data_IF_741635083723
#
_entry.id   IF_741635083723
#
_cell.length_a   1.000
_cell.length_b   1.000
_cell.length_c   1.000
_cell.angle_alpha   90.00
_cell.angle_beta   90.00
_cell.angle_gamma   90.00
#
_symmetry.space_group_name_H-M   'P 1'
#
loop_
_entity.id
_entity.type
_entity.pdbx_description
1 polymer ?
#
# COMPACT_ATOMS: atom_id res chain seq x y z
N UNK A 1 -45.62 36.38 2.27
CA UNK A 1 -45.69 35.25 2.97
C UNK A 1 -43.99 34.66 3.51
N UNK A 2 -44.03 34.53 4.71
CA UNK A 2 -42.57 34.10 5.46
C UNK A 2 -42.78 32.89 4.96
N UNK A 3 -41.05 32.40 4.19
CA UNK A 3 -40.68 31.20 4.05
C UNK A 3 -40.47 30.37 5.35
N UNK A 4 -41.18 29.04 5.36
CA UNK A 4 -40.90 27.75 5.87
C UNK A 4 -39.82 27.37 5.86
N UNK A 5 -38.70 27.22 7.42
CA UNK A 5 -37.77 26.73 7.19
C UNK A 5 -37.90 25.14 7.23
N UNK A 6 -37.14 24.86 6.37
CA UNK A 6 -37.03 23.22 6.42
C UNK A 6 -36.62 22.81 7.52
N UNK A 7 -37.64 22.07 8.36
CA UNK A 7 -37.35 21.27 9.37
C UNK A 7 -36.30 19.84 9.12
N UNK A 8 -35.12 19.29 10.03
CA UNK A 8 -34.23 18.60 9.45
C UNK A 8 -34.89 17.31 9.92
N UNK A 9 -35.00 16.39 9.84
CA UNK A 9 -35.21 15.07 9.62
C UNK A 9 -35.02 14.81 11.08
N UNK A 10 -35.95 14.29 11.70
CA UNK A 10 -35.89 13.83 13.37
C UNK A 10 -35.63 12.76 13.46
N UNK A 11 -34.22 12.41 13.42
CA UNK A 11 -33.85 11.18 14.03
C UNK A 11 -32.01 10.85 13.37
N UNK A 12 -31.47 11.53 13.54
CA UNK A 12 -30.18 11.99 12.93
C UNK A 12 -29.34 12.03 13.72
N UNK A 13 -28.51 11.62 15.01
CA UNK A 13 -27.77 12.38 15.92
C UNK A 13 -26.38 12.67 14.90
N UNK A 14 -25.99 14.23 14.85
CA UNK A 14 -24.83 14.71 14.23
C UNK A 14 -23.94 15.21 15.76
N UNK A 15 -22.88 14.54 15.52
CA UNK A 15 -21.76 14.89 16.56
C UNK A 15 -21.69 17.12 16.11
N UNK A 16 -21.45 16.97 17.42
CA UNK A 16 -21.00 18.89 17.14
C UNK A 16 -20.30 19.47 16.54
N UNK A 17 -20.25 20.26 16.04
CA UNK A 17 -19.72 20.56 14.95
C UNK A 17 -18.26 22.00 15.37
N UNK A 18 -17.72 21.37 16.95
CA UNK A 18 -17.15 21.71 17.63
C UNK A 18 -15.40 21.36 17.21
N UNK A 19 -14.60 22.01 17.55
CA UNK A 19 -12.93 22.01 17.42
C UNK A 19 -12.43 20.78 17.66
N UNK A 20 -12.89 20.40 19.62
CA UNK A 20 -12.68 19.42 19.90
C UNK A 20 -13.20 17.98 19.08
N UNK A 21 -13.62 17.94 18.77
CA UNK A 21 -14.51 16.89 17.78
C UNK A 21 -13.69 16.72 16.54
N UNK A 22 -13.47 17.23 15.98
CA UNK A 22 -12.78 17.80 14.72
C UNK A 22 -11.21 17.29 15.44
N UNK A 23 -10.40 17.53 16.51
CA UNK A 23 -8.81 16.93 17.33
C UNK A 23 -8.99 15.67 17.35
N UNK A 24 -10.26 14.85 18.12
CA UNK A 24 -10.66 14.14 18.02
C UNK A 24 -10.85 12.83 16.88
N UNK A 25 -11.26 13.20 16.00
CA UNK A 25 -11.32 12.59 14.63
C UNK A 25 -10.37 12.11 14.18
N UNK A 26 -9.33 13.57 14.06
CA UNK A 26 -8.19 13.43 13.90
C UNK A 26 -7.11 12.76 14.37
N UNK A 27 -6.90 12.82 15.80
CA UNK A 27 -6.40 11.32 16.47
C UNK A 27 -6.66 10.26 15.82
N UNK A 28 -7.81 9.97 15.69
CA UNK A 28 -8.69 8.38 15.28
C UNK A 28 -7.84 8.13 14.06
N UNK A 29 -7.95 8.91 13.11
CA UNK A 29 -7.74 8.97 11.73
C UNK A 29 -5.65 8.39 11.68
N UNK A 30 -5.43 9.39 12.87
CA UNK A 30 -4.13 9.05 12.40
C UNK A 30 -3.42 7.44 13.51
N UNK A 31 -3.99 7.18 14.25
CA UNK A 31 -4.58 6.07 14.86
C UNK A 31 -4.52 4.64 13.73
N UNK A 32 -5.63 5.00 12.73
CA UNK A 32 -5.74 3.98 12.06
C UNK A 32 -5.20 3.74 10.80
N UNK A 33 -4.52 5.22 10.37
CA UNK A 33 -3.14 5.49 9.56
C UNK A 33 -2.13 4.35 10.12
N UNK A 34 -1.84 4.93 11.16
CA UNK A 34 -0.46 4.53 11.76
C UNK A 34 -0.46 3.08 11.87
N UNK A 35 -1.61 2.73 12.30
CA UNK A 35 -1.59 1.09 13.11
C UNK A 35 -1.43 0.17 11.20
N UNK A 36 -2.28 1.08 10.29
CA UNK A 36 -1.95 0.35 8.58
C UNK A 36 -0.67 0.71 8.32
N UNK A 37 -0.03 1.75 8.36
CA UNK A 37 0.96 1.25 8.22
C UNK A 37 2.17 0.94 8.68
N UNK A 38 2.16 0.35 9.99
CA UNK A 38 3.20 -0.44 10.77
C UNK A 38 2.33 -1.74 9.80
N UNK A 39 1.58 -1.97 9.93
CA UNK A 39 1.16 -3.43 8.92
C UNK A 39 1.43 -3.91 8.01
N UNK A 40 1.56 -2.67 7.03
CA UNK A 40 2.10 -2.83 5.59
C UNK A 40 3.74 -3.00 5.83
N UNK A 41 4.25 -1.84 6.18
CA UNK A 41 5.76 -2.36 6.55
C UNK A 41 6.10 -3.91 7.04
N UNK A 42 5.59 -4.24 7.52
CA UNK A 42 5.70 -5.86 8.34
C UNK A 42 5.50 -6.50 7.06
N UNK A 43 4.15 -6.39 6.70
CA UNK A 43 3.89 -6.87 5.27
C UNK A 43 4.96 -6.96 4.17
N UNK A 44 5.70 -5.63 3.94
CA UNK A 44 6.47 -5.57 2.59
C UNK A 44 7.77 -6.08 2.99
N UNK A 45 8.37 -6.01 4.23
CA UNK A 45 9.44 -6.94 4.59
C UNK A 45 9.53 -8.25 4.13
N UNK A 46 8.22 -8.98 4.71
CA UNK A 46 8.02 -10.87 4.98
C UNK A 46 7.92 -11.34 2.90
N UNK A 47 6.84 -10.17 2.61
CA UNK A 47 7.32 -10.20 0.71
C UNK A 47 7.95 -10.12 0.07
N UNK A 48 9.18 -9.22 0.51
CA UNK A 48 10.81 -9.07 0.16
C UNK A 48 10.98 -10.43 0.18
N UNK A 49 11.61 -10.99 1.66
CA UNK A 49 11.84 -12.26 2.08
C UNK A 49 11.49 -13.58 1.68
N UNK A 50 10.38 -13.46 0.94
CA UNK A 50 9.27 -14.62 0.14
C UNK A 50 10.22 -14.33 -1.12
N UNK A 51 9.94 -13.08 -1.96
CA UNK A 51 10.74 -13.01 -2.85
C UNK A 51 11.79 -13.20 -3.23
N UNK A 52 12.77 -12.77 -2.44
CA UNK A 52 14.67 -13.00 -2.57
C UNK A 52 14.56 -15.01 -2.70
N UNK A 53 13.55 -15.25 -1.48
CA UNK A 53 13.63 -16.88 -1.21
C UNK A 53 13.06 -18.12 -2.57
N UNK A 54 12.10 -17.07 -3.12
CA UNK A 54 11.50 -17.67 -4.54
C UNK A 54 12.52 -17.55 -5.85
N UNK A 55 13.85 -16.37 -5.81
CA UNK A 55 14.55 -16.12 -6.72
C UNK A 55 15.86 -16.80 -6.17
N UNK A 56 16.25 -16.59 -5.01
CA UNK A 56 17.27 -18.00 -4.41
C UNK A 56 17.18 -19.07 -4.93
N UNK A 57 15.70 -19.86 -5.40
CA UNK A 57 15.14 -20.97 -5.35
C UNK A 57 15.63 -21.36 -6.99
N UNK A 58 15.24 -20.57 -7.60
CA UNK A 58 14.92 -20.40 -9.17
C UNK A 58 16.16 -20.83 -9.53
N UNK A 59 17.15 -20.16 -9.14
CA UNK A 59 18.54 -19.43 -9.05
C UNK A 59 19.60 -21.00 -9.48
N UNK A 60 19.09 -21.29 -7.84
CA UNK A 60 19.87 -22.96 -7.50
C UNK A 60 19.19 -23.80 -8.20
N UNK A 61 18.16 -23.78 -8.82
CA UNK A 61 17.43 -24.94 -9.66
C UNK A 61 17.99 -25.04 -10.98
N UNK A 62 18.11 -23.39 -11.71
CA UNK A 62 18.60 -23.29 -12.92
C UNK A 62 20.15 -24.05 -12.70
N UNK A 63 20.74 -23.32 -11.95
CA UNK A 63 22.28 -24.24 -11.14
C UNK A 63 22.50 -25.96 -11.47
N UNK A 64 21.61 -26.30 -10.54
CA UNK A 64 21.04 -27.51 -11.30
C UNK A 64 21.23 -28.11 -12.00
N UNK A 65 20.12 -27.59 -12.70
CA UNK A 65 19.39 -28.57 -14.21
C UNK A 65 20.13 -28.13 -15.44
N UNK A 66 21.15 -27.08 -15.28
CA UNK A 66 22.26 -26.46 -16.55
C UNK A 66 23.39 -26.44 -15.86
N UNK A 67 23.78 -27.44 -15.00
CA UNK A 67 24.95 -27.62 -14.39
C UNK A 67 25.84 -26.58 -14.69
N UNK A 68 25.68 -25.37 -14.64
CA UNK A 68 25.97 -24.03 -14.82
C UNK A 68 27.23 -23.85 -13.18
N UNK A 69 28.51 -23.50 -13.39
CA UNK A 69 29.15 -22.92 -12.38
C UNK A 69 28.71 -21.67 -11.63
N UNK A 70 27.78 -21.12 -11.98
CA UNK A 70 27.25 -19.61 -11.28
C UNK A 70 28.19 -19.30 -10.27
N UNK A 71 27.45 -20.00 -9.33
CA UNK A 71 27.85 -20.02 -7.90
C UNK A 71 29.21 -19.98 -7.56
N UNK A 72 30.06 -19.99 -8.25
CA UNK A 72 31.85 -20.78 -8.27
C UNK A 72 32.31 -19.51 -8.55
N UNK A 73 32.16 -18.61 -9.16
CA UNK A 73 32.44 -17.42 -9.78
C UNK A 73 32.77 -16.22 -7.95
N UNK A 74 31.83 -15.86 -7.42
CA UNK A 74 31.30 -14.91 -5.94
C UNK A 74 31.89 -15.87 -4.90
N UNK A 75 32.49 -17.09 -4.96
CA UNK A 75 33.01 -17.69 -3.86
C UNK A 75 34.21 -17.77 -3.85
N UNK A 76 34.54 -17.99 -4.88
CA UNK A 76 36.47 -17.84 -5.75
C UNK A 76 36.71 -16.29 -5.39
N UNK A 77 35.80 -15.70 -5.56
CA UNK A 77 36.19 -13.98 -5.21
C UNK A 77 36.42 -13.52 -3.56
N UNK A 78 35.59 -14.40 -3.37
CA UNK A 78 35.37 -14.19 -1.84
C UNK A 78 36.53 -14.82 -1.35
N UNK A 79 36.52 -16.27 -1.63
CA UNK A 79 37.79 -17.11 -1.10
C UNK A 79 39.68 -16.24 -1.25
N UNK A 80 39.44 -15.66 -2.80
CA UNK A 80 40.84 -14.95 -2.98
C UNK A 80 40.82 -13.25 -2.22
N UNK A 81 39.96 -12.90 -1.55
CA UNK A 81 40.15 -11.86 -0.68
C UNK A 81 40.38 -12.13 0.51
N UNK A 82 39.43 -13.47 1.11
CA UNK A 82 39.48 -13.64 2.56
C UNK A 82 40.88 -14.36 3.14
N UNK A 83 41.36 -15.21 2.17
CA UNK A 83 42.99 -16.48 2.36
C UNK A 83 43.87 -15.77 1.05
N UNK A 84 44.15 -14.55 0.83
CA UNK A 84 45.41 -14.50 -0.44
C UNK A 84 46.51 -15.50 -0.58
N UNK A 85 46.71 -15.78 0.51
CA UNK A 85 48.32 -16.79 0.87
C UNK A 85 48.17 -18.04 0.48
N UNK A 86 47.13 -18.47 0.34
CA UNK A 86 46.76 -20.37 -0.01
C UNK A 86 45.76 -20.14 -1.12
N UNK A 87 44.92 -19.29 -1.74
CA UNK A 87 43.99 -18.95 -3.15
C UNK A 87 44.73 -18.21 -3.91
N UNK A 88 45.84 -18.54 -4.86
CA UNK A 88 46.29 -17.91 -5.79
C UNK A 88 45.21 -17.63 -6.98
N UNK A 89 45.81 -16.69 -8.18
CA UNK A 89 44.89 -16.48 -9.14
C UNK A 89 44.05 -17.37 -9.85
N UNK A 90 45.29 -18.87 -10.06
CA UNK A 90 45.61 -19.82 -11.09
C UNK A 90 44.59 -20.85 -10.36
N UNK A 91 43.73 -21.14 -9.73
CA UNK A 91 43.33 -22.54 -8.65
C UNK A 91 41.70 -21.97 -9.01
N UNK A 92 41.64 -22.95 -9.82
CA UNK A 92 40.15 -23.53 -10.03
C UNK A 92 39.45 -24.15 -8.73
N UNK A 93 38.89 -22.87 -8.17
CA UNK A 93 37.76 -24.17 -7.00
C UNK A 93 37.02 -24.35 -7.32
N UNK A 94 36.57 -25.66 -7.62
CA UNK A 94 35.60 -26.65 -8.09
C UNK A 94 34.41 -26.78 -6.82
N UNK A 95 33.37 -26.40 -6.77
CA UNK A 95 32.50 -26.26 -5.04
C UNK A 95 32.04 -28.08 -5.83
N UNK A 96 31.59 -28.19 -4.58
CA UNK A 96 31.13 -29.57 -4.25
C UNK A 96 29.91 -30.29 -4.90
N UNK A 97 29.53 -30.57 -5.86
CA UNK A 97 28.20 -30.64 -6.23
C UNK A 97 27.15 -30.40 -5.16
N UNK A 98 27.27 -31.29 -3.93
CA UNK A 98 26.31 -31.72 -3.07
C UNK A 98 26.20 -30.69 -2.54
N UNK A 99 26.90 -29.52 -2.57
CA UNK A 99 26.48 -28.15 -1.92
C UNK A 99 25.68 -27.51 -2.24
N UNK A 100 25.53 -27.43 -3.50
CA UNK A 100 24.05 -26.88 -4.19
C UNK A 100 22.84 -27.14 -4.09
N UNK A 101 23.11 -28.63 -4.24
CA UNK A 101 21.67 -29.75 -3.56
C UNK A 101 21.09 -29.28 -2.55
N UNK A 102 22.55 -29.57 -1.98
CA UNK A 102 21.88 -29.42 0.11
C UNK A 102 21.58 -27.54 0.16
N UNK A 103 21.97 -26.40 -0.35
CA UNK A 103 21.57 -25.20 -0.06
C UNK A 103 19.96 -24.90 -1.15
N UNK A 104 19.60 -26.04 -2.09
CA UNK A 104 18.43 -26.23 -2.38
C UNK A 104 17.55 -27.09 -1.49
N UNK A 105 18.09 -27.85 -0.51
CA UNK A 105 16.85 -28.57 -0.05
C UNK A 105 16.70 -27.20 1.06
N UNK A 106 17.92 -26.69 1.46
CA UNK A 106 17.63 -25.78 3.11
C UNK A 106 16.56 -24.87 2.51
N UNK A 107 16.66 -24.15 1.22
CA UNK A 107 16.01 -23.75 0.83
C UNK A 107 14.41 -23.93 0.61
N UNK A 108 13.96 -25.36 -0.15
CA UNK A 108 12.82 -25.38 0.03
C UNK A 108 12.09 -25.54 1.28
N UNK A 109 13.27 -26.35 2.16
CA UNK A 109 12.77 -26.71 3.35
C UNK A 109 12.56 -25.52 4.13
N UNK A 110 13.03 -24.20 4.21
CA UNK A 110 12.58 -22.94 4.79
C UNK A 110 11.50 -22.30 4.19
N UNK A 111 11.30 -22.71 2.87
CA UNK A 111 9.89 -21.89 2.22
C UNK A 111 8.79 -23.12 3.22
N UNK A 112 8.97 -24.11 2.70
CA UNK A 112 7.47 -24.94 3.63
C UNK A 112 7.40 -24.65 4.86
N UNK A 113 8.41 -24.80 5.71
CA UNK A 113 8.36 -24.13 7.11
C UNK A 113 7.27 -23.04 7.18
N UNK A 114 8.35 -21.90 6.26
CA UNK A 114 7.75 -20.22 6.36
C UNK A 114 5.65 -20.31 6.09
N UNK A 115 5.09 -21.62 5.40
CA UNK A 115 4.14 -21.67 5.06
C UNK A 115 3.43 -22.57 6.28
N UNK A 116 4.12 -23.45 6.74
CA UNK A 116 3.78 -24.28 7.92
C UNK A 116 3.42 -23.48 9.15
N UNK A 117 4.29 -22.48 9.61
CA UNK A 117 4.20 -21.73 10.45
C UNK A 117 3.02 -20.30 10.33
N UNK A 118 3.08 -20.32 9.56
CA UNK A 118 1.23 -19.57 9.21
C UNK A 118 2.18 -18.07 9.19
N UNK A 119 3.35 -17.67 9.19
CA UNK A 119 3.54 -16.71 9.26
C UNK A 119 3.10 -15.69 8.06
N UNK A 120 3.21 -16.42 6.87
CA UNK A 120 2.34 -15.69 5.75
C UNK A 120 0.63 -15.22 5.73
N UNK A 121 -0.08 -16.22 6.46
CA UNK A 121 -1.47 -15.85 6.89
C UNK A 121 -1.51 -14.69 7.90
N UNK A 122 -0.65 -14.75 8.86
CA UNK A 122 -0.95 -13.82 10.11
C UNK A 122 -0.37 -12.30 9.88
N UNK A 123 1.26 -12.25 8.68
CA UNK A 123 1.84 -11.18 8.54
C UNK A 123 1.33 -10.64 7.55
N UNK A 124 1.09 -11.43 6.30
CA UNK A 124 0.77 -11.13 5.09
C UNK A 124 -0.54 -10.95 4.80
N UNK A 125 -1.61 -11.79 5.90
CA UNK A 125 -2.82 -12.02 5.23
C UNK A 125 -3.65 -11.01 6.42
N UNK A 126 -3.17 -10.72 7.50
CA UNK A 126 -3.63 -9.66 8.51
C UNK A 126 -3.88 -8.54 7.80
N UNK A 127 -2.63 -8.25 7.43
CA UNK A 127 -2.47 -6.30 6.74
C UNK A 127 -3.64 -6.31 5.34
N UNK A 128 -3.80 -7.17 4.82
CA UNK A 128 -4.49 -6.67 3.79
C UNK A 128 -6.26 -7.09 4.18
N UNK A 129 -6.46 -7.48 5.00
CA UNK A 129 -7.65 -7.61 5.71
C UNK A 129 -7.53 -6.52 6.82
N UNK A 130 -6.80 -5.84 7.46
CA UNK A 130 -7.12 -4.75 8.16
C UNK A 130 -8.24 -3.70 7.66
N UNK A 131 -7.99 -3.18 6.49
CA UNK A 131 -8.73 -2.21 5.71
C UNK A 131 -9.80 -2.88 5.53
N UNK A 132 -10.37 -3.13 4.62
CA UNK A 132 -11.82 -4.17 4.85
C UNK A 132 -12.23 -4.10 6.41
N UNK A 133 -11.85 -4.72 7.19
CA UNK A 133 -12.42 -5.12 8.86
C UNK A 133 -12.65 -3.05 9.30
N UNK A 134 -11.68 -2.67 9.36
CA UNK A 134 -11.97 -1.36 9.62
C UNK A 134 -13.38 -0.92 9.03
N UNK A 135 -13.27 -0.42 8.01
CA UNK A 135 -13.92 -0.02 6.78
C UNK A 135 -15.56 -0.87 7.45
N UNK A 136 -15.59 -1.93 8.03
CA UNK A 136 -16.67 -2.82 8.75
C UNK A 136 -17.43 -2.01 9.82
N UNK A 137 -16.34 -1.89 11.21
CA UNK A 137 -16.61 -1.20 11.76
C UNK A 137 -16.91 0.38 11.95
N UNK A 138 -16.46 1.42 10.76
CA UNK A 138 -16.45 2.73 9.90
C UNK A 138 -17.82 2.73 9.34
N UNK A 139 -18.35 1.52 9.12
CA UNK A 139 -19.59 2.24 8.20
C UNK A 139 -20.69 2.47 9.04
N UNK A 140 -20.91 1.64 10.57
CA UNK A 140 -21.88 2.49 11.55
C UNK A 140 -21.78 3.92 11.69
N UNK A 141 -20.52 4.44 11.79
CA UNK A 141 -20.39 5.67 11.54
C UNK A 141 -20.49 6.79 10.40
N UNK A 142 -20.88 5.74 9.19
CA UNK A 142 -20.57 6.64 7.99
C UNK A 142 -20.00 6.91 7.28
N UNK A 143 -18.68 6.27 7.97
CA UNK A 143 -16.77 7.22 7.97
C UNK A 143 -16.68 5.77 6.85
N UNK A 144 -14.90 5.37 6.44
CA UNK A 144 -14.60 4.84 5.40
C UNK A 144 -13.06 5.63 5.27
N UNK A 145 -12.14 4.43 5.59
CA UNK A 145 -10.79 4.35 5.80
C UNK A 145 -10.55 4.58 3.91
N UNK A 146 -9.60 5.29 3.08
CA UNK A 146 -9.66 4.90 1.64
C UNK A 146 -7.20 5.03 2.14
N UNK A 147 -7.20 3.83 2.12
CA UNK A 147 -5.60 3.64 1.71
C UNK A 147 -4.90 3.50 0.06
N UNK A 148 -6.40 3.49 -0.26
CA UNK A 148 -5.60 3.53 -1.94
C UNK A 148 -5.03 4.65 -2.33
N UNK A 149 -4.01 4.73 -2.03
CA UNK A 149 -2.85 5.68 -2.82
C UNK A 149 -3.17 5.78 -4.58
N UNK A 150 -3.34 7.22 -4.53
CA UNK A 150 -3.68 7.78 -6.12
C UNK A 150 -2.16 7.01 -6.91
N UNK A 151 -2.31 6.05 -7.86
CA UNK A 151 -1.46 5.93 -8.60
C UNK A 151 -0.13 7.01 -8.84
N UNK A 152 1.24 7.14 -8.21
CA UNK A 152 2.09 7.83 -8.22
C UNK A 152 2.78 7.53 -9.30
N UNK A 153 2.38 8.10 -10.76
CA UNK A 153 2.99 7.42 -11.78
C UNK A 153 4.57 8.82 -11.18
N UNK A 154 5.14 7.83 -11.19
CA UNK A 154 6.96 8.29 -11.19
C UNK A 154 7.61 8.51 -12.51
N UNK A 155 7.19 9.57 -13.61
CA UNK A 155 8.00 9.66 -14.83
C UNK A 155 9.19 8.77 -15.00
N UNK A 156 9.62 7.93 -14.23
CA UNK A 156 10.72 7.06 -14.40
C UNK A 156 10.63 5.49 -14.22
N UNK A 157 9.37 4.91 -14.48
CA UNK A 157 8.87 3.76 -14.20
C UNK A 157 8.55 3.20 -15.60
N UNK A 158 10.04 2.67 -16.03
CA UNK A 158 9.91 2.08 -17.47
C UNK A 158 9.00 1.14 -17.57
N UNK A 159 8.67 0.24 -16.54
CA UNK A 159 7.85 -0.48 -17.10
C UNK A 159 5.84 0.01 -17.21
N UNK A 160 5.53 0.95 -16.63
CA UNK A 160 4.27 1.77 -16.70
C UNK A 160 4.04 1.36 -18.43
N UNK A 161 5.43 1.64 -19.48
CA UNK A 161 4.65 1.12 -20.60
C UNK A 161 4.11 -0.54 -21.34
N UNK A 162 4.79 -1.05 -20.22
CA UNK A 162 4.27 -2.52 -20.42
C UNK A 162 3.00 -2.79 -20.08
N UNK A 163 2.49 -2.69 -19.27
CA UNK A 163 0.88 -2.57 -18.75
C UNK A 163 -0.01 -1.38 -19.06
N UNK A 164 -0.27 -1.06 -20.07
CA UNK A 164 -1.04 0.08 -19.97
C UNK A 164 -2.66 0.07 -19.70
N UNK A 165 -2.65 0.67 -18.39
CA UNK A 165 -3.98 0.28 -17.84
C UNK A 165 -4.72 1.20 -18.07
N UNK A 166 -6.48 1.35 -18.03
CA UNK A 166 -7.36 2.32 -18.86
C UNK A 166 -7.30 3.28 -17.73
N UNK A 167 -7.64 4.16 -18.52
CA UNK A 167 -7.35 5.88 -18.30
C UNK A 167 -8.62 5.92 -17.45
N UNK A 168 -8.85 6.14 -16.11
CA UNK A 168 -9.94 6.69 -15.36
C UNK A 168 -9.98 7.78 -15.63
N UNK A 169 -11.06 8.38 -16.76
CA UNK A 169 -11.60 9.62 -17.49
C UNK A 169 -11.22 10.97 -16.17
N UNK A 170 -11.32 12.26 -16.19
CA UNK A 170 -11.75 13.38 -15.40
C UNK A 170 -13.21 13.33 -15.53
N UNK A 171 -13.68 13.00 -14.69
CA UNK A 171 -14.83 13.48 -14.83
C UNK A 171 -15.40 15.12 -14.86
N UNK A 172 -16.12 15.59 -15.78
CA UNK A 172 -17.01 16.64 -16.44
C UNK A 172 -17.93 16.06 -16.84
N UNK A 173 -19.21 16.57 -16.12
CA UNK A 173 -20.54 16.55 -16.86
C UNK A 173 -21.37 15.85 -17.83
N UNK A 174 -22.25 15.63 -17.20
CA UNK A 174 -23.11 15.29 -18.20
C UNK A 174 -23.18 14.99 -19.94
N UNK A 175 -23.93 13.87 -19.91
CA UNK A 175 -24.97 13.94 -21.37
C UNK A 175 -25.46 11.93 -21.23
N UNK A 176 -26.59 11.89 -20.96
CA UNK A 176 -27.39 10.80 -21.94
C UNK A 176 -26.94 10.18 -22.71
N UNK A 177 -26.63 9.01 -22.98
CA UNK A 177 -27.57 7.53 -23.80
C UNK A 177 -27.47 6.01 -23.43
N UNK A 178 -28.86 5.74 -23.45
CA UNK A 178 -28.84 4.10 -23.59
C UNK A 178 -28.09 3.18 -24.41
N UNK A 179 -27.51 2.10 -23.66
CA UNK A 179 -27.22 1.35 -24.07
C UNK A 179 -27.95 -0.23 -23.77
N UNK A 180 -28.77 -0.83 -24.01
CA UNK A 180 -29.01 -2.15 -23.83
C UNK A 180 -28.86 -3.10 -24.19
N UNK A 181 -27.80 -4.07 -23.64
CA UNK A 181 -27.80 -5.26 -23.96
C UNK A 181 -28.25 -6.49 -22.73
N UNK A 182 -29.38 -7.74 -23.28
CA UNK A 182 -29.37 -8.50 -22.24
C UNK A 182 -28.31 -9.96 -21.90
N UNK A 183 -28.98 -10.17 -20.81
CA UNK A 183 -27.79 -11.38 -19.98
C UNK A 183 -29.12 -11.80 -18.81
N UNK A 184 -29.22 -13.16 -19.14
CA UNK A 184 -30.39 -13.88 -18.65
C UNK A 184 -30.14 -14.37 -17.39
N UNK A 185 -31.54 -14.43 -16.37
CA UNK A 185 -31.83 -14.48 -15.45
C UNK A 185 -31.04 -16.18 -14.49
N UNK A 186 -30.54 -15.83 -13.22
CA UNK A 186 -30.07 -16.19 -12.12
C UNK A 186 -30.64 -15.95 -10.82
N UNK A 187 -31.28 -16.85 -10.17
CA UNK A 187 -31.61 -16.32 -8.98
C UNK A 187 -30.57 -16.43 -8.39
N UNK A 188 -30.71 -15.45 -7.30
CA UNK A 188 -29.63 -15.32 -5.52
C UNK A 188 -29.80 -14.30 -5.46
N UNK A 189 -30.90 -14.33 -4.16
CA UNK A 189 -31.45 -13.95 -3.12
C UNK A 189 -30.42 -13.36 -2.17
N UNK A 190 -29.96 -11.69 -2.55
CA UNK A 190 -29.03 -11.00 -1.63
C UNK A 190 -29.61 -10.00 -1.25
N UNK A 191 -29.78 -9.77 0.26
CA UNK A 191 -30.06 -8.47 0.88
C UNK A 191 -30.39 -7.22 0.08
N UNK A 192 -31.40 -6.40 0.35
CA UNK A 192 -31.46 -5.05 0.11
C UNK A 192 -31.22 -4.30 1.17
N UNK A 193 -29.84 -3.39 1.07
CA UNK A 193 -29.39 -1.95 1.01
C UNK A 193 -27.83 -1.85 0.94
N UNK A 194 -27.67 -2.53 -0.02
CA UNK A 194 -26.43 -1.48 -0.84
C UNK A 194 -27.10 -0.83 -1.88
N UNK A 195 -27.62 0.55 -1.11
CA UNK A 195 -27.23 2.06 -2.53
C UNK A 195 -25.63 1.72 -2.76
N UNK A 196 -26.05 1.66 -4.57
CA UNK A 196 -24.48 2.00 -4.96
C UNK A 196 -23.73 3.07 -4.46
N UNK A 197 -22.13 2.79 -4.02
CA UNK A 197 -21.92 4.79 -3.48
C UNK A 197 -21.41 4.93 -4.52
N UNK A 198 -21.15 6.14 -5.27
CA UNK A 198 -20.35 6.51 -6.36
C UNK A 198 -18.80 5.83 -6.16
N UNK A 199 -18.42 5.58 -7.31
CA UNK A 199 -16.58 5.27 -7.06
C UNK A 199 -16.05 6.22 -5.97
N UNK A 200 -15.22 5.65 -5.24
CA UNK A 200 -14.75 6.38 -4.46
C UNK A 200 -12.97 6.92 -5.08
N UNK A 201 -12.88 8.61 -5.02
CA UNK A 201 -11.93 9.33 -5.83
C UNK A 201 -10.69 8.62 -5.51
N UNK A 202 -9.97 9.08 -6.07
CA UNK A 202 -8.33 8.60 -5.43
C UNK A 202 -8.13 9.60 -4.19
N UNK A 203 -7.00 8.92 -3.44
CA UNK A 203 -6.80 9.72 -2.22
C UNK A 203 -6.14 11.06 -2.18
N UNK A 204 -6.72 12.15 -2.17
CA UNK A 204 -5.68 13.41 -2.01
C UNK A 204 -4.53 13.11 -1.15
N UNK A 205 -4.68 12.68 0.15
CA UNK A 205 -3.50 12.63 0.65
C UNK A 205 -2.53 11.10 0.53
N UNK A 206 -1.41 11.06 0.27
CA UNK A 206 -0.60 10.00 0.66
C UNK A 206 -0.41 8.84 0.86
N UNK A 207 -0.86 9.01 2.56
CA UNK A 207 -0.96 8.03 3.42
C UNK A 207 -2.42 7.61 3.81
N UNK A 208 -3.24 8.12 2.61
CA UNK A 208 -4.72 7.70 3.30
C UNK A 208 -5.66 8.84 3.72
N UNK A 209 -6.57 8.83 3.54
CA UNK A 209 -7.65 9.29 4.33
C UNK A 209 -9.11 9.05 4.96
N UNK A 210 -9.45 9.42 5.83
CA UNK A 210 -10.98 9.13 6.29
C UNK A 210 -11.96 10.23 5.23
N UNK A 211 -12.94 9.11 4.96
CA UNK A 211 -13.89 9.64 4.03
C UNK A 211 -15.49 9.59 4.97
N UNK A 212 -16.06 10.42 4.81
CA UNK A 212 -17.64 10.70 5.10
C UNK A 212 -18.22 10.36 4.07
N UNK A 213 -19.54 9.45 4.66
CA UNK A 213 -20.49 8.85 3.16
C UNK A 213 -21.52 10.45 3.41
N UNK A 214 -22.29 10.82 2.51
CA UNK A 214 -23.57 11.47 1.78
C UNK A 214 -24.54 12.03 3.06
N UNK A 215 -24.15 11.36 4.16
CA UNK A 215 -25.16 10.93 5.07
C UNK A 215 -24.89 12.13 6.59
N UNK A 216 -23.62 12.22 6.13
CA UNK A 216 -23.29 13.39 7.45
C UNK A 216 -23.38 14.50 6.73
N UNK A 217 -23.69 15.65 7.72
CA UNK A 217 -23.66 16.60 7.33
C UNK A 217 -22.46 17.47 6.37
N UNK A 218 -23.16 18.25 5.62
CA UNK A 218 -22.43 18.72 4.21
C UNK A 218 -21.19 20.20 5.73
N UNK A 219 -21.49 20.56 6.25
CA UNK A 219 -20.70 21.77 6.98
C UNK A 219 -20.19 21.11 7.97
N UNK A 220 -20.64 20.19 8.67
CA UNK A 220 -19.23 18.79 9.07
C UNK A 220 -18.59 18.54 8.51
N UNK A 221 -18.82 18.07 7.15
CA UNK A 221 -17.48 17.18 6.30
C UNK A 221 -16.52 18.52 6.17
N UNK A 222 -17.17 19.24 5.33
CA UNK A 222 -16.29 20.57 4.78
C UNK A 222 -15.57 21.58 6.27
N UNK A 223 -15.68 21.32 7.10
CA UNK A 223 -15.39 21.99 8.17
C UNK A 223 -14.45 21.04 8.36
N UNK A 224 -14.25 19.72 8.72
CA UNK A 224 -13.35 18.38 9.11
C UNK A 224 -12.46 18.76 8.04
N UNK A 225 -12.85 18.43 6.62
CA UNK A 225 -12.04 18.78 5.54
C UNK A 225 -10.91 19.87 5.44
N UNK A 226 -11.40 20.78 6.09
CA UNK A 226 -10.18 22.51 6.34
C UNK A 226 -9.35 22.45 7.38
N UNK A 227 -9.98 21.73 8.63
CA UNK A 227 -9.12 21.65 9.65
C UNK A 227 -7.81 20.21 9.70
N UNK A 228 -8.57 19.30 8.38
CA UNK A 228 -7.43 18.54 8.23
C UNK A 228 -6.24 19.30 7.45
N UNK A 229 -6.67 19.88 6.24
CA UNK A 229 -5.88 20.19 5.55
C UNK A 229 -4.68 21.15 6.14
N UNK A 230 -5.47 22.31 7.17
CA UNK A 230 -4.82 23.27 8.08
C UNK A 230 -3.70 22.18 8.90
N UNK A 231 -3.73 21.24 9.46
CA UNK A 231 -2.96 20.18 9.65
C UNK A 231 -2.05 19.56 8.99
N UNK A 232 -2.13 19.48 8.04
CA UNK A 232 -1.47 18.24 6.85
C UNK A 232 -0.31 19.46 6.66
N UNK A 233 -0.54 20.52 5.86
CA UNK A 233 -0.12 21.86 5.74
C UNK A 233 0.85 21.93 6.67
N UNK A 234 0.48 22.24 7.89
CA UNK A 234 1.60 22.54 8.96
C UNK A 234 2.61 21.57 9.43
N UNK A 235 2.27 20.25 9.49
CA UNK A 235 2.97 19.17 9.10
C UNK A 235 3.94 19.24 7.91
N UNK A 236 3.66 19.29 6.94
CA UNK A 236 4.42 19.26 5.46
C UNK A 236 5.61 20.39 5.71
N UNK A 237 5.03 21.87 6.34
CA UNK A 237 5.87 22.27 6.76
C UNK A 237 7.47 22.45 7.77
N UNK A 238 6.88 21.57 8.67
CA UNK A 238 7.53 21.06 10.20
C UNK A 238 8.78 19.85 8.97
N UNK A 239 8.16 18.96 8.05
CA UNK A 239 9.13 17.74 7.76
C UNK A 239 9.96 18.58 6.50
N UNK A 240 9.34 19.58 6.25
CA UNK A 240 10.59 20.25 4.81
C UNK A 240 11.90 21.63 5.85
N UNK A 241 11.10 21.97 7.38
CA UNK A 241 12.07 22.52 7.79
C UNK A 241 12.90 21.25 8.33
N UNK A 242 12.70 20.19 9.12
CA UNK A 242 13.67 19.04 9.35
C UNK A 242 14.39 18.97 8.48
N UNK A 243 13.85 18.50 6.95
CA UNK A 243 14.89 18.11 5.58
C UNK A 243 16.06 18.93 5.75
N UNK A 244 15.58 20.47 5.61
CA UNK A 244 16.38 21.48 5.26
C UNK A 244 17.91 21.33 6.35
N UNK A 245 16.87 20.91 7.51
CA UNK A 245 18.56 20.80 8.26
C UNK A 245 19.63 19.43 8.26
N UNK A 246 19.11 18.48 7.55
CA UNK A 246 19.91 17.30 7.18
C UNK A 246 21.02 17.72 5.79
N UNK A 247 21.74 17.34 5.75
CA UNK A 247 22.55 17.30 4.68
C UNK A 247 22.33 17.55 3.46
N UNK A 248 21.66 16.25 2.89
CA UNK A 248 20.57 15.91 1.39
C UNK A 248 19.38 16.31 1.46
N UNK A 249 19.06 17.11 2.58
CA UNK A 249 17.47 17.97 1.90
C UNK A 249 18.51 19.64 1.89
N UNK A 250 19.09 20.15 2.49
CA UNK A 250 20.05 21.19 2.12
C UNK A 250 20.47 21.55 0.39
N UNK A 251 21.00 20.00 0.16
CA UNK A 251 20.86 20.53 -1.31
C UNK A 251 20.29 19.67 -2.12
N UNK A 252 19.41 19.01 -1.88
CA UNK A 252 17.93 19.26 -2.68
C UNK A 252 17.24 20.66 -2.89
N UNK A 253 17.64 21.38 -1.72
CA UNK A 253 16.52 22.91 -1.48
C UNK A 253 17.43 23.63 -2.39
N UNK A 254 18.82 23.73 -2.29
CA UNK A 254 19.91 24.60 -3.56
C UNK A 254 19.87 24.10 -4.81
N UNK A 255 19.44 23.44 -5.43
CA UNK A 255 19.61 22.71 -7.28
C UNK A 255 18.01 23.48 -7.62
N UNK A 256 18.83 24.12 -8.82
CA UNK A 256 17.80 25.06 -9.63
C UNK A 256 17.00 24.25 -10.52
N UNK A 257 16.49 22.74 -9.91
CA UNK A 257 15.79 21.92 -10.50
C UNK A 257 14.33 21.87 -10.35
N UNK A 258 13.83 23.03 -9.23
CA UNK A 258 12.76 22.68 -8.75
C UNK A 258 11.60 23.75 -8.97
#
# INVERSE_FOLDING_TARGET
MPRKSTQSPSGSFYPPNDQATHRDLLLFEERLKTNALILNRRKSRYQFFLAQLIVTIIFLLCEVLLNTSFLSIPYQHFLSRALPSVYGADVEVRLHPYVVSGLLFVSVTTLLLFFATGLYSEKIGYANRYVPHANRALRNFNMYLNMRQAPRGSPYNPLSYLFPRPSSYPNGSIASKRARSPSPARLGKRSSSAVPMPSIPPTSNPRGELIFSSRVDRGFREAYERYRAAFERKRDERERQAAAHTWSGWFLQKMPWN
#
